data_IF_779582770907
#
_entry.id   IF_779582770907
#
_cell.length_a   1.000
_cell.length_b   1.000
_cell.length_c   1.000
_cell.angle_alpha   90.00
_cell.angle_beta   90.00
_cell.angle_gamma   90.00
#
_symmetry.space_group_name_H-M   'P 1'
#
loop_
_entity.id
_entity.type
_entity.pdbx_description
1 polymer ?
#
# COMPACT_ATOMS: atom_id res chain seq x y z
N UNK A 1 -28.81 -8.57 19.16
CA UNK A 1 -27.84 -8.13 19.76
C UNK A 1 -26.23 -7.98 19.72
N UNK A 2 -25.90 -9.13 19.35
CA UNK A 2 -24.72 -9.41 19.25
C UNK A 2 -23.56 -9.31 18.15
N UNK A 3 -24.58 -9.16 16.64
CA UNK A 3 -23.81 -8.55 15.53
C UNK A 3 -22.99 -7.48 15.58
N UNK A 4 -23.51 -6.29 16.06
CA UNK A 4 -23.19 -5.09 16.07
C UNK A 4 -21.45 -5.05 16.40
N UNK A 5 -21.15 -5.11 17.61
CA UNK A 5 -19.71 -5.05 18.30
C UNK A 5 -18.76 -5.50 17.18
N UNK A 6 -19.24 -6.80 16.44
CA UNK A 6 -18.14 -7.39 15.95
C UNK A 6 -18.10 -6.50 14.10
N UNK A 7 -19.18 -5.79 13.93
CA UNK A 7 -18.66 -5.11 12.81
C UNK A 7 -18.15 -3.93 12.58
N UNK A 8 -18.44 -3.50 14.12
CA UNK A 8 -17.05 -2.14 14.46
C UNK A 8 -15.90 -2.35 14.56
N UNK A 9 -15.48 -3.86 15.22
CA UNK A 9 -14.14 -3.95 15.15
C UNK A 9 -13.86 -4.47 14.13
N UNK A 10 -14.71 -5.34 13.29
CA UNK A 10 -13.73 -5.54 11.77
C UNK A 10 -13.60 -4.61 11.03
N UNK A 11 -14.64 -3.22 11.08
CA UNK A 11 -14.34 -2.29 10.18
C UNK A 11 -13.49 -1.54 10.92
N UNK A 12 -12.65 -1.15 11.71
CA UNK A 12 -11.81 -0.58 12.63
C UNK A 12 -10.33 -1.34 12.41
N UNK A 13 -10.42 -2.61 12.39
CA UNK A 13 -9.18 -3.42 11.81
C UNK A 13 -8.74 -3.38 10.46
N UNK A 14 -9.51 -2.97 9.36
CA UNK A 14 -9.72 -2.84 7.89
C UNK A 14 -9.48 -1.17 7.35
N UNK A 15 -10.63 -0.44 8.20
CA UNK A 15 -10.70 0.45 7.56
C UNK A 15 -9.82 1.33 7.80
N UNK A 16 -8.96 1.71 9.21
CA UNK A 16 -8.17 2.40 9.94
C UNK A 16 -6.48 2.36 9.11
N UNK A 17 -6.24 1.04 8.79
CA UNK A 17 -5.18 0.71 8.03
C UNK A 17 -4.86 1.24 6.66
N UNK A 18 -6.52 0.81 6.04
CA UNK A 18 -6.44 1.35 4.40
C UNK A 18 -6.51 3.19 4.33
N UNK A 19 -7.29 3.45 5.35
CA UNK A 19 -7.49 4.93 5.58
C UNK A 19 -5.90 5.61 5.27
N UNK A 20 -5.30 5.17 6.24
CA UNK A 20 -3.65 5.79 6.39
C UNK A 20 -2.97 5.60 5.15
N UNK A 21 -3.31 3.86 4.62
CA UNK A 21 -2.25 3.49 3.71
C UNK A 21 -2.33 4.57 2.21
N UNK A 22 -3.63 4.83 2.07
CA UNK A 22 -3.85 5.45 1.08
C UNK A 22 -3.82 7.15 1.16
N UNK A 23 -3.77 7.83 2.35
CA UNK A 23 -3.51 8.85 2.56
C UNK A 23 -2.28 9.50 2.80
N UNK A 24 -1.53 8.37 3.02
CA UNK A 24 0.07 8.28 3.01
C UNK A 24 0.61 7.97 1.42
N UNK A 25 0.24 7.35 0.92
CA UNK A 25 0.37 6.97 -0.81
C UNK A 25 0.18 8.47 -1.34
N UNK A 26 -1.01 9.57 -0.91
CA UNK A 26 -1.45 10.42 -1.97
C UNK A 26 -0.54 11.47 -1.44
N UNK A 27 -0.39 11.71 -0.54
CA UNK A 27 0.70 12.53 0.35
C UNK A 27 1.79 12.64 -0.19
N UNK A 28 2.48 11.17 -0.50
CA UNK A 28 3.63 11.09 -1.00
C UNK A 28 3.85 11.42 -2.61
N UNK A 29 2.77 11.18 -3.18
CA UNK A 29 2.76 12.29 -4.82
C UNK A 29 2.67 13.22 -4.44
N UNK A 30 2.02 14.02 -3.47
CA UNK A 30 1.97 16.05 -3.56
C UNK A 30 3.34 16.51 -3.26
N UNK A 31 4.18 15.58 -2.00
CA UNK A 31 5.28 16.14 -1.54
C UNK A 31 6.37 16.02 -2.94
N UNK A 32 6.65 14.84 -3.00
CA UNK A 32 7.72 14.77 -4.19
C UNK A 32 7.61 15.68 -5.40
N UNK A 33 6.03 15.67 -5.77
CA UNK A 33 5.46 17.27 -7.28
C UNK A 33 6.01 18.03 -6.50
N UNK A 34 5.67 18.42 -5.05
CA UNK A 34 6.41 20.25 -5.34
C UNK A 34 7.52 20.29 -4.78
N UNK A 35 8.50 19.02 -4.12
CA UNK A 35 9.87 19.09 -4.56
C UNK A 35 10.83 18.79 -5.61
N UNK A 36 9.54 18.47 -6.53
CA UNK A 36 10.58 18.80 -7.98
C UNK A 36 9.69 19.81 -8.44
N UNK A 37 9.01 20.74 -8.31
CA UNK A 37 8.54 22.39 -9.04
C UNK A 37 7.13 22.08 -8.99
N UNK A 38 6.35 21.33 -8.77
CA UNK A 38 5.10 21.40 -9.33
C UNK A 38 3.89 21.48 -7.76
N UNK A 39 3.73 23.23 -7.62
CA UNK A 39 3.36 23.58 -6.33
C UNK A 39 1.14 23.11 -6.55
N UNK A 40 1.04 22.16 -7.48
CA UNK A 40 -0.39 22.94 -7.95
C UNK A 40 -1.05 22.11 -6.66
N UNK A 41 -0.74 20.70 -6.41
CA UNK A 41 -1.65 20.32 -5.09
C UNK A 41 -1.33 20.73 -3.93
N UNK A 42 -0.19 21.62 -3.57
CA UNK A 42 0.07 22.33 -2.47
C UNK A 42 -0.49 23.51 -2.20
N UNK A 43 -0.87 24.18 -3.49
CA UNK A 43 -1.74 25.60 -3.53
C UNK A 43 -2.74 25.16 -2.98
N UNK A 44 -3.68 24.00 -3.93
CA UNK A 44 -5.31 23.49 -3.62
C UNK A 44 -4.73 22.95 -2.41
N UNK A 45 -4.04 22.82 -1.14
CA UNK A 45 -4.12 22.66 0.20
C UNK A 45 -4.44 20.75 0.04
N UNK A 46 -4.11 20.10 -1.00
CA UNK A 46 -4.38 18.57 -1.31
C UNK A 46 -3.59 18.06 -0.45
N UNK A 47 -1.89 18.77 -0.55
CA UNK A 47 -0.79 17.97 0.14
C UNK A 47 -0.91 17.77 1.63
N UNK A 48 -1.50 16.81 2.20
CA UNK A 48 -1.89 16.56 3.58
C UNK A 48 -1.62 15.07 3.98
N UNK A 49 -1.90 14.74 5.17
CA UNK A 49 -2.23 13.51 5.74
C UNK A 49 -3.24 13.47 6.60
N UNK A 50 -4.50 14.96 6.36
CA UNK A 50 -5.67 14.54 6.58
C UNK A 50 -6.59 14.13 5.75
N UNK A 51 -7.00 12.41 6.11
CA UNK A 51 -7.84 11.26 5.25
C UNK A 51 -8.90 12.09 4.68
N UNK A 52 -9.47 13.35 5.31
CA UNK A 52 -10.79 13.59 4.97
C UNK A 52 -10.90 14.63 3.32
N UNK A 53 -9.51 14.93 3.52
CA UNK A 53 -8.99 15.75 2.26
C UNK A 53 -8.60 14.44 0.56
N UNK A 54 -8.93 12.97 1.62
CA UNK A 54 -8.37 12.55 -0.12
C UNK A 54 -10.16 11.57 -0.30
N UNK A 55 -10.89 11.39 0.63
CA UNK A 55 -12.07 11.30 0.04
C UNK A 55 -12.66 11.36 -1.18
N UNK A 56 -12.98 10.80 -2.02
CA UNK A 56 -14.24 11.28 -2.98
C UNK A 56 -15.42 10.87 -3.09
N UNK A 57 -16.61 11.48 -3.11
CA UNK A 57 -18.16 11.12 -2.48
C UNK A 57 -18.74 9.79 -3.76
N UNK A 58 -17.80 9.85 -4.76
CA UNK A 58 -18.00 8.90 -5.62
C UNK A 58 -17.35 7.25 -5.77
N UNK A 59 -16.14 7.66 -5.41
CA UNK A 59 -15.35 6.78 -5.55
C UNK A 59 -15.08 5.81 -3.94
N UNK A 60 -14.91 6.66 -3.40
CA UNK A 60 -14.75 6.26 -1.66
C UNK A 60 -16.21 5.65 -1.53
N UNK A 61 -17.27 6.93 -1.21
CA UNK A 61 -18.27 6.27 -0.64
C UNK A 61 -19.60 5.75 -1.47
N UNK A 62 -20.30 6.02 -2.71
CA UNK A 62 -21.01 6.17 -3.24
C UNK A 62 -20.85 4.56 -4.41
N UNK A 63 -19.78 4.45 -4.49
CA UNK A 63 -19.17 3.07 -5.55
C UNK A 63 -18.83 1.78 -4.80
N UNK A 64 -18.47 2.10 -3.33
CA UNK A 64 -18.69 0.50 -2.60
C UNK A 64 -19.69 0.67 -2.21
N UNK A 65 -20.85 1.40 -1.83
CA UNK A 65 -21.91 1.54 -1.08
C UNK A 65 -22.61 1.18 -1.85
N UNK A 66 -22.90 1.02 -3.36
CA UNK A 66 -23.63 0.55 -4.39
C UNK A 66 -23.62 -1.07 -4.50
N UNK A 67 -22.06 -1.02 -4.55
CA UNK A 67 -21.52 -2.86 -4.79
C UNK A 67 -21.96 -3.61 -3.36
N UNK A 68 -22.01 -2.56 -2.39
CA UNK A 68 -22.43 -3.42 -1.34
C UNK A 68 -24.55 -4.00 -1.37
N UNK A 69 -24.38 -2.75 -1.61
CA UNK A 69 -26.18 -2.59 -2.23
C UNK A 69 -27.11 -4.16 -2.94
N UNK A 70 -25.76 -4.13 -4.27
CA UNK A 70 -26.05 -4.98 -5.15
C UNK A 70 -25.18 -6.47 -4.58
N UNK A 71 -25.23 -7.02 -3.39
CA UNK A 71 -24.78 -8.05 -2.96
C UNK A 71 -23.14 -8.63 -3.85
N UNK A 72 -22.66 -7.49 -4.34
CA UNK A 72 -21.00 -7.96 -4.97
C UNK A 72 -20.50 -8.29 -4.26
N UNK A 73 -19.96 -9.58 -4.55
CA UNK A 73 -18.85 -10.11 -4.09
C UNK A 73 -16.96 -9.73 -3.48
N UNK A 74 -17.29 -8.43 -4.81
CA UNK A 74 -16.03 -7.58 -4.95
C UNK A 74 -16.47 -6.20 -4.46
N UNK A 75 -15.64 -5.60 -3.59
CA UNK A 75 -15.97 -4.52 -2.85
C UNK A 75 -14.22 -3.63 -3.56
N UNK A 76 -14.90 -2.60 -4.35
CA UNK A 76 -14.23 -1.52 -5.30
C UNK A 76 -14.43 -0.43 -5.00
N UNK A 77 -13.40 0.86 -4.79
CA UNK A 77 -13.46 2.12 -4.43
C UNK A 77 -12.12 2.83 -5.10
N UNK A 78 -12.15 4.02 -5.07
CA UNK A 78 -11.23 4.56 -5.40
C UNK A 78 -10.60 6.19 -4.55
N UNK A 79 -9.51 6.88 -4.10
CA UNK A 79 -9.84 8.20 -3.51
C UNK A 79 -9.53 9.05 -4.59
N UNK A 80 -9.89 10.45 -3.86
CA UNK A 80 -9.82 11.57 -4.88
C UNK A 80 -8.04 11.64 -5.06
N UNK A 81 -7.49 11.83 -5.72
CA UNK A 81 -6.23 11.65 -6.39
C UNK A 81 -5.52 13.29 -6.20
N UNK A 82 -4.02 12.95 -5.90
CA UNK A 82 -3.56 14.25 -5.67
C UNK A 82 -2.92 15.05 -7.23
N UNK A 83 -3.60 16.16 -7.10
CA UNK A 83 -3.45 16.87 -8.82
C UNK A 83 -2.03 16.68 -8.87
N UNK A 84 -1.54 16.33 -9.76
CA UNK A 84 -0.20 16.53 -10.33
C UNK A 84 -0.10 17.40 -11.78
N UNK A 85 0.42 18.25 -11.85
CA UNK A 85 0.65 19.02 -13.08
C UNK A 85 1.95 18.63 -13.49
N UNK A 86 2.65 17.40 -14.59
CA UNK A 86 3.83 17.28 -14.84
C UNK A 86 4.77 18.17 -15.88
N UNK A 87 3.88 18.95 -16.27
CA UNK A 87 4.55 19.85 -17.13
C UNK A 87 4.82 20.96 -16.19
N UNK A 88 4.66 21.53 -15.14
CA UNK A 88 5.33 22.56 -14.06
C UNK A 88 6.78 21.32 -13.34
N UNK A 89 6.92 20.02 -13.56
CA UNK A 89 8.08 19.78 -13.14
C UNK A 89 9.38 20.18 -13.77
N UNK A 90 10.16 20.45 -12.86
CA UNK A 90 11.72 20.83 -13.54
C UNK A 90 12.12 20.08 -15.08
N UNK A 91 11.93 18.95 -14.23
CA UNK A 91 12.18 17.60 -15.45
C UNK A 91 10.88 16.99 -15.82
N UNK A 92 9.84 17.08 -16.73
CA UNK A 92 8.49 16.71 -16.65
C UNK A 92 8.57 15.18 -16.71
N UNK A 93 9.46 14.52 -17.91
CA UNK A 93 9.25 13.18 -17.90
C UNK A 93 10.35 12.30 -16.76
N UNK A 94 11.52 12.59 -16.39
CA UNK A 94 12.04 12.10 -14.92
C UNK A 94 11.18 12.23 -13.54
N UNK A 95 10.94 14.04 -13.26
CA UNK A 95 9.85 14.12 -12.42
C UNK A 95 9.02 13.46 -12.31
N UNK A 96 8.13 12.53 -13.53
CA UNK A 96 6.68 11.77 -13.80
C UNK A 96 7.05 10.82 -12.79
N UNK A 97 7.78 9.83 -13.67
CA UNK A 97 9.02 8.72 -12.76
C UNK A 97 8.74 8.78 -11.21
N UNK A 98 9.78 9.96 -10.81
CA UNK A 98 9.60 10.03 -9.67
C UNK A 98 8.63 10.34 -8.77
N UNK A 99 7.73 10.97 -8.66
CA UNK A 99 6.53 11.31 -8.44
C UNK A 99 5.56 9.94 -8.32
N UNK A 100 5.38 9.45 -9.63
CA UNK A 100 4.83 8.29 -9.74
C UNK A 100 5.39 6.67 -8.36
N UNK A 101 6.84 6.93 -8.30
CA UNK A 101 7.35 5.87 -7.65
C UNK A 101 6.71 6.32 -5.92
N UNK A 102 6.68 7.35 -5.59
CA UNK A 102 6.52 8.12 -4.28
C UNK A 102 5.49 7.22 -3.60
N UNK A 103 4.29 7.25 -4.48
CA UNK A 103 3.53 6.58 -3.58
C UNK A 103 3.72 4.93 -3.03
N UNK A 104 3.75 4.27 -4.13
CA UNK A 104 4.14 2.72 -3.81
C UNK A 104 5.50 2.61 -2.96
N UNK A 105 6.22 3.38 -3.19
CA UNK A 105 7.43 3.82 -1.88
C UNK A 105 7.05 4.17 -0.23
N UNK A 106 6.22 4.57 -0.32
CA UNK A 106 5.62 5.13 0.81
C UNK A 106 4.63 3.70 1.34
N UNK A 107 4.18 3.60 0.46
CA UNK A 107 3.39 2.29 0.86
C UNK A 107 4.56 1.05 1.49
N UNK A 108 5.27 0.54 0.79
CA UNK A 108 6.36 0.12 1.45
C UNK A 108 7.46 0.42 2.88
N UNK A 109 7.51 1.56 3.10
CA UNK A 109 8.09 1.88 4.26
C UNK A 109 6.71 2.24 5.51
N UNK A 110 5.17 1.70 4.87
CA UNK A 110 4.43 2.02 5.78
C UNK A 110 4.27 0.31 6.54
N UNK A 111 4.45 -0.33 5.29
CA UNK A 111 4.69 -1.97 5.51
C UNK A 111 5.42 -2.25 6.65
N UNK A 112 6.61 -1.67 6.34
CA UNK A 112 8.06 -2.21 7.11
C UNK A 112 7.84 -1.43 8.35
N UNK A 113 7.54 -0.30 8.32
CA UNK A 113 6.69 0.28 9.99
C UNK A 113 6.04 -0.41 10.79
N UNK A 114 5.05 -1.02 10.06
CA UNK A 114 4.05 -2.29 10.27
C UNK A 114 4.36 -3.69 11.20
N UNK A 115 5.25 -3.78 10.60
CA UNK A 115 6.28 -5.17 10.91
C UNK A 115 7.08 -5.07 12.10
N UNK A 116 7.94 -3.83 12.03
CA UNK A 116 8.52 -3.05 13.07
C UNK A 116 7.90 -3.06 14.68
N UNK A 117 6.59 -2.36 14.12
CA UNK A 117 5.76 -2.09 14.96
C UNK A 117 5.03 -2.91 15.90
N UNK A 118 5.32 -4.18 14.87
CA UNK A 118 4.75 -5.65 15.65
C UNK A 118 5.29 -5.67 16.81
N UNK A 119 6.68 -5.90 17.10
CA UNK A 119 7.05 -5.80 18.06
C UNK A 119 6.71 -5.60 19.43
N UNK A 120 6.17 -4.29 19.47
CA UNK A 120 5.59 -3.65 20.55
C UNK A 120 4.56 -3.65 21.27
N UNK A 121 3.64 -5.16 20.26
CA UNK A 121 2.35 -5.41 20.81
C UNK A 121 2.07 -6.14 22.08
N UNK A 122 4.13 -6.79 22.13
CA UNK A 122 3.61 -7.82 23.47
C UNK A 122 3.53 -6.59 25.09
N UNK A 123 3.96 -5.41 24.88
CA UNK A 123 3.62 -4.40 25.68
C UNK A 123 2.89 -3.63 26.16
N UNK A 124 1.62 -4.02 25.38
CA UNK A 124 0.09 -3.58 25.86
C UNK A 124 -0.47 -4.62 26.26
N UNK A 125 -1.47 -3.61 26.93
CA UNK A 125 -2.43 -4.79 27.86
C UNK A 125 -3.17 -5.87 26.61
N UNK A 126 -3.96 -6.59 27.45
CA UNK A 126 -3.93 -8.35 26.34
C UNK A 126 -5.70 -7.93 25.71
N UNK A 127 -6.30 -6.39 26.06
CA UNK A 127 -7.55 -6.20 25.18
C UNK A 127 -6.71 -5.13 23.63
N UNK A 128 -6.09 -4.70 24.19
CA UNK A 128 -5.46 -3.39 23.47
C UNK A 128 -4.86 -4.08 22.01
N UNK A 129 -3.64 -4.98 22.90
CA UNK A 129 -2.89 -6.23 21.67
C UNK A 129 -3.39 -6.73 20.82
N UNK A 130 -4.48 -7.79 21.34
CA UNK A 130 -5.21 -8.09 20.06
C UNK A 130 -5.71 -7.51 19.12
N UNK A 131 -6.18 -6.15 19.27
CA UNK A 131 -6.45 -5.24 18.39
C UNK A 131 -5.62 -4.60 17.90
N UNK A 132 -4.12 -4.11 17.91
CA UNK A 132 -2.83 -3.86 17.18
C UNK A 132 -2.55 -4.64 16.32
N UNK A 133 -2.83 -6.09 17.15
CA UNK A 133 -1.89 -6.76 16.24
C UNK A 133 -2.71 -7.24 14.73
N UNK A 134 -4.03 -7.41 14.92
CA UNK A 134 -4.73 -7.05 13.68
C UNK A 134 -4.63 -6.11 12.95
N UNK A 135 -4.89 -4.65 13.34
CA UNK A 135 -4.52 -3.46 12.75
C UNK A 135 -2.84 -3.78 12.52
N UNK A 136 -2.14 -4.12 12.80
CA UNK A 136 -0.44 -4.17 12.01
C UNK A 136 -0.39 -5.17 11.05
N UNK A 137 -1.08 -6.10 11.03
CA UNK A 137 -0.98 -7.20 10.17
C UNK A 137 -1.62 -6.91 9.16
N UNK A 138 -2.98 -6.44 9.04
CA UNK A 138 -3.57 -5.26 8.15
C UNK A 138 -3.09 -4.46 7.34
N UNK A 139 -2.26 -3.56 7.89
CA UNK A 139 -1.75 -2.48 7.59
C UNK A 139 -0.54 -3.08 6.82
N UNK A 140 0.35 -3.96 7.51
CA UNK A 140 1.43 -4.90 6.59
C UNK A 140 0.47 -5.62 5.45
N UNK A 141 -0.31 -6.02 4.99
CA UNK A 141 -0.87 -6.89 3.80
C UNK A 141 -1.31 -5.57 2.68
N UNK A 142 -1.75 -4.51 3.46
CA UNK A 142 -3.08 -3.64 2.71
C UNK A 142 -1.69 -2.60 2.02
N UNK A 143 -1.12 -2.00 2.86
CA UNK A 143 0.26 -1.74 1.80
C UNK A 143 1.15 -2.26 1.03
N UNK A 144 1.51 -3.13 1.29
CA UNK A 144 1.84 -4.76 -0.13
C UNK A 144 1.03 -4.69 -0.99
N UNK A 145 -0.20 -4.94 -1.11
CA UNK A 145 -0.98 -4.85 -2.05
C UNK A 145 -0.95 -3.76 -2.71
N UNK A 146 -1.23 -2.03 -2.27
CA UNK A 146 -1.49 -1.33 -2.64
C UNK A 146 -0.05 -1.03 -3.26
N UNK A 147 0.70 -1.21 -3.04
CA UNK A 147 2.01 -1.03 -3.82
C UNK A 147 2.39 -1.54 -5.15
N UNK A 148 2.06 -3.03 -4.86
CA UNK A 148 2.15 -4.08 -6.02
C UNK A 148 1.50 -3.41 -7.18
N UNK A 149 -0.20 -3.42 -6.65
CA UNK A 149 -0.98 -3.01 -7.81
C UNK A 149 -0.41 -1.77 -8.49
N UNK A 150 -0.40 -0.69 -7.45
CA UNK A 150 0.06 0.48 -8.57
C UNK A 150 1.39 0.39 -8.96
N UNK A 151 2.14 -0.75 -9.03
CA UNK A 151 2.92 -0.63 -9.77
C UNK A 151 2.66 -1.81 -10.97
N UNK A 152 2.08 -1.80 -11.29
CA UNK A 152 1.34 -2.55 -12.47
C UNK A 152 1.58 -1.11 -13.68
N UNK A 153 1.88 -2.43 -14.75
CA UNK A 153 2.49 -1.53 -15.76
C UNK A 153 1.76 -0.75 -16.88
N UNK A 154 0.27 -0.53 -16.39
CA UNK A 154 -1.40 0.21 -16.63
C UNK A 154 -1.73 1.19 -15.89
N UNK A 155 -1.54 2.38 -17.55
CA UNK A 155 -2.89 3.77 -16.83
C UNK A 155 -4.02 3.18 -16.29
N UNK A 156 -4.31 3.75 -15.51
CA UNK A 156 -4.14 5.14 -14.78
C UNK A 156 -3.14 4.81 -13.15
N UNK A 157 -3.07 3.47 -13.02
CA UNK A 157 -1.34 3.54 -12.23
C UNK A 157 0.01 3.55 -12.62
N UNK A 158 -0.01 4.25 -11.15
CA UNK A 158 1.91 5.06 -10.94
C UNK A 158 2.15 4.03 -12.08
N UNK A 159 2.56 2.71 -12.02
CA UNK A 159 3.25 1.60 -12.83
C UNK A 159 3.33 2.12 -14.53
N UNK A 160 2.19 2.18 -14.89
CA UNK A 160 1.61 3.14 -15.70
C UNK A 160 2.60 4.21 -16.42
N UNK A 161 2.57 5.00 -15.39
CA UNK A 161 3.29 6.67 -15.56
C UNK A 161 4.53 6.20 -15.45
N UNK A 162 5.12 5.51 -14.65
CA UNK A 162 6.49 4.84 -14.62
C UNK A 162 6.80 4.51 -15.75
N UNK A 163 6.27 3.36 -16.49
CA UNK A 163 6.29 2.81 -18.12
C UNK A 163 6.49 4.07 -19.11
N UNK A 164 5.55 4.53 -18.91
CA UNK A 164 5.57 6.15 -20.06
C UNK A 164 6.63 7.09 -19.61
N UNK A 165 7.24 7.24 -18.49
CA UNK A 165 8.68 8.07 -18.41
C UNK A 165 10.07 7.28 -18.41
N UNK A 166 9.79 6.02 -18.80
CA UNK A 166 11.23 5.25 -18.68
C UNK A 166 11.17 4.55 -20.13
N UNK A 167 9.80 4.50 -20.62
CA UNK A 167 10.01 3.47 -22.03
C UNK A 167 10.62 4.81 -23.31
N UNK A 168 11.12 4.33 -24.59
CA UNK A 168 10.91 5.42 -25.51
C UNK A 168 9.87 5.42 -26.23
N UNK A 169 9.70 7.16 -26.76
CA UNK A 169 9.02 7.17 -27.15
C UNK A 169 7.88 6.77 -28.01
N UNK A 170 8.16 5.36 -28.47
CA UNK A 170 7.46 4.44 -29.61
C UNK A 170 6.78 3.69 -28.42
N UNK A 171 6.60 3.10 -27.60
CA UNK A 171 6.20 2.91 -26.74
C UNK A 171 5.68 3.39 -25.86
N UNK A 172 5.88 4.84 -24.98
CA UNK A 172 5.55 5.48 -23.92
C UNK A 172 4.19 6.74 -25.13
N UNK A 173 4.33 6.92 -25.90
CA UNK A 173 3.24 7.58 -26.62
C UNK A 173 1.89 7.03 -26.81
N UNK A 174 1.76 5.61 -27.01
CA UNK A 174 0.45 4.68 -26.80
C UNK A 174 0.10 4.32 -25.73
N UNK A 175 0.90 3.84 -24.84
CA UNK A 175 0.77 3.49 -23.48
C UNK A 175 -0.41 4.95 -22.91
N UNK A 176 0.39 6.12 -23.04
CA UNK A 176 0.03 7.61 -22.60
C UNK A 176 -1.37 7.56 -22.88
N UNK A 177 -1.69 7.41 -24.31
CA UNK A 177 -3.17 8.01 -24.64
C UNK A 177 -4.04 6.84 -24.21
N UNK A 178 -4.01 5.20 -23.33
CA UNK A 178 -4.61 4.91 -22.62
C UNK A 178 -5.01 5.21 -21.72
N UNK A 179 -4.56 6.43 -20.82
CA UNK A 179 -4.99 6.88 -19.75
C UNK A 179 -5.99 7.23 -19.57
N UNK A 180 -6.97 7.78 -20.11
CA UNK A 180 -8.16 7.92 -20.30
C UNK A 180 -9.48 6.63 -19.96
N UNK A 181 -9.06 5.93 -20.54
CA UNK A 181 -9.70 4.59 -20.22
C UNK A 181 -9.45 3.81 -19.42
N UNK A 182 -8.21 3.75 -19.24
CA UNK A 182 -7.33 3.27 -17.42
C UNK A 182 -8.68 2.11 -16.64
N UNK A 183 -9.76 3.02 -16.34
CA UNK A 183 -10.20 2.18 -15.06
C UNK A 183 -11.28 1.46 -16.12
N UNK A 184 -11.58 1.71 -17.00
CA UNK A 184 -12.20 0.56 -17.93
C UNK A 184 -11.17 -0.29 -18.36
N UNK A 185 -10.39 -0.01 -18.67
CA UNK A 185 -8.74 -1.72 -19.20
C UNK A 185 -9.17 -2.11 -17.48
N UNK A 186 -8.69 -1.58 -16.50
CA UNK A 186 -8.86 -1.81 -15.26
C UNK A 186 -9.98 -3.23 -15.02
N UNK A 187 -11.15 -2.55 -14.79
CA UNK A 187 -12.25 -3.66 -14.69
C UNK A 187 -12.49 -4.53 -15.62
N UNK A 188 -12.33 -4.04 -16.87
CA UNK A 188 -12.17 -5.52 -17.80
C UNK A 188 -10.88 -6.38 -17.28
N UNK A 189 -9.64 -5.87 -17.23
CA UNK A 189 -8.51 -6.89 -16.33
C UNK A 189 -9.12 -7.94 -15.17
N UNK A 190 -9.76 -6.99 -14.42
CA UNK A 190 -9.92 -7.69 -13.13
C UNK A 190 -11.54 -8.39 -12.71
N UNK A 191 -12.09 -8.24 -13.83
CA UNK A 191 -13.70 -8.20 -13.52
C UNK A 191 -14.35 -9.11 -14.78
N UNK A 192 -14.07 -8.76 -15.57
CA UNK A 192 -14.63 -8.58 -16.71
C UNK A 192 -13.99 -9.98 -18.00
N UNK A 193 -12.56 -10.03 -18.11
CA UNK A 193 -11.43 -11.16 -18.36
C UNK A 193 -11.85 -12.45 -17.52
N UNK A 194 -11.35 -12.59 -16.41
CA UNK A 194 -11.96 -13.66 -15.12
C UNK A 194 -13.19 -14.29 -15.41
N UNK A 195 -14.18 -13.38 -15.00
CA UNK A 195 -15.52 -13.77 -15.65
C UNK A 195 -15.83 -14.86 -16.57
N UNK A 196 -15.50 -14.45 -17.77
CA UNK A 196 -15.53 -14.63 -19.53
C UNK A 196 -14.48 -15.61 -19.10
N UNK A 197 -13.37 -15.89 -18.75
CA UNK A 197 -12.53 -17.37 -18.80
C UNK A 197 -13.23 -18.11 -17.77
N UNK A 198 -14.03 -18.40 -16.69
CA UNK A 198 -14.09 -19.17 -15.59
C UNK A 198 -15.68 -19.72 -16.74
N UNK A 199 -15.93 -18.65 -17.50
CA UNK A 199 -17.47 -19.51 -18.36
C UNK A 199 -17.04 -20.63 -19.73
N UNK A 200 -15.72 -20.14 -19.74
CA UNK A 200 -14.71 -21.18 -20.90
C UNK A 200 -14.13 -22.12 -20.88
N UNK A 201 -13.92 -22.11 -19.04
CA UNK A 201 -13.35 -23.17 -18.52
C UNK A 201 -11.95 -22.70 -18.12
N UNK A 202 -11.43 -22.15 -18.64
CA UNK A 202 -10.10 -21.23 -18.80
C UNK A 202 -9.56 -20.33 -17.55
N UNK A 203 -8.67 -20.59 -16.44
CA UNK A 203 -8.24 -19.96 -15.59
C UNK A 203 -7.15 -18.39 -16.46
N UNK A 204 -7.95 -17.89 -16.38
CA UNK A 204 -7.43 -15.92 -16.98
C UNK A 204 -7.21 -15.21 -15.93
N UNK A 205 -6.82 -15.27 -14.55
CA UNK A 205 -6.36 -14.77 -13.19
C UNK A 205 -4.77 -14.50 -13.21
N UNK A 206 -4.63 -14.06 -14.22
CA UNK A 206 -3.13 -13.88 -14.35
C UNK A 206 -2.73 -12.75 -13.98
N UNK A 207 -3.63 -11.61 -13.53
CA UNK A 207 -3.03 -10.38 -13.06
C UNK A 207 -3.40 -10.71 -11.22
N UNK A 208 -4.64 -11.17 -10.75
CA UNK A 208 -4.63 -11.38 -9.47
C UNK A 208 -3.56 -12.32 -9.19
N UNK A 209 -3.37 -13.17 -9.86
CA UNK A 209 -1.79 -14.39 -9.12
C UNK A 209 -0.62 -13.60 -9.28
N UNK A 210 0.09 -13.18 -10.17
CA UNK A 210 0.84 -11.58 -10.40
C UNK A 210 1.21 -11.05 -8.83
N UNK A 211 0.23 -10.45 -8.58
CA UNK A 211 -0.79 -9.35 -7.33
C UNK A 211 -0.64 -10.32 -6.61
N UNK A 212 -0.88 -11.56 -6.22
CA UNK A 212 -0.53 -12.10 -5.00
C UNK A 212 0.32 -12.78 -4.76
N UNK A 213 1.22 -13.63 -5.67
CA UNK A 213 2.71 -13.67 -5.30
C UNK A 213 3.98 -12.79 -5.31
N UNK A 214 3.41 -12.11 -5.66
CA UNK A 214 4.45 -10.37 -5.38
C UNK A 214 3.94 -10.17 -3.86
N UNK A 215 2.95 -10.25 -3.75
CA UNK A 215 2.18 -9.73 -1.92
C UNK A 215 3.26 -10.53 -1.26
N UNK A 216 3.05 -12.12 -1.24
CA UNK A 216 3.71 -13.08 -0.87
C UNK A 216 5.18 -12.40 -0.70
N UNK A 217 5.58 -12.57 -2.08
CA UNK A 217 7.08 -12.85 -1.67
C UNK A 217 7.75 -11.13 -1.07
N UNK A 218 7.17 -10.34 -1.13
CA UNK A 218 7.56 -9.22 -0.33
C UNK A 218 7.23 -9.35 0.90
N UNK A 219 5.97 -9.22 1.44
CA UNK A 219 5.79 -10.10 2.74
C UNK A 219 6.87 -10.94 3.46
N UNK A 220 7.28 -11.91 2.54
CA UNK A 220 8.32 -13.11 3.07
C UNK A 220 9.36 -12.46 2.96
N UNK A 221 9.60 -11.09 2.56
CA UNK A 221 11.16 -10.38 2.26
C UNK A 221 11.33 -9.65 3.52
N UNK A 222 9.89 -8.57 4.02
CA UNK A 222 10.12 -7.62 5.28
C UNK A 222 9.90 -8.71 6.70
N UNK A 223 9.09 -9.61 6.56
CA UNK A 223 9.52 -10.45 7.88
C UNK A 223 10.22 -11.36 8.09
N UNK A 224 11.29 -11.94 7.02
CA UNK A 224 12.71 -12.50 7.22
C UNK A 224 13.32 -11.32 7.35
N UNK A 225 13.63 -10.29 7.22
CA UNK A 225 14.29 -9.16 7.79
C UNK A 225 14.29 -9.00 9.31
N UNK A 226 12.93 -9.10 9.44
CA UNK A 226 12.54 -8.37 10.86
C UNK A 226 13.19 -9.65 11.82
N UNK A 227 12.79 -10.91 11.12
CA UNK A 227 13.03 -12.18 12.40
C UNK A 227 14.97 -12.19 12.15
N UNK A 228 15.61 -12.23 11.39
CA UNK A 228 16.63 -11.91 11.38
C UNK A 228 17.47 -10.73 12.31
N UNK A 229 17.05 -9.90 12.74
CA UNK A 229 17.28 -8.84 13.79
C UNK A 229 16.84 -8.86 15.14
N UNK A 230 15.86 -10.25 15.43
CA UNK A 230 15.95 -10.50 16.41
C UNK A 230 16.53 -11.69 16.85
N UNK A 231 17.01 -12.56 16.03
CA UNK A 231 18.15 -13.59 16.25
C UNK A 231 18.89 -12.88 16.59
N UNK A 232 19.98 -11.86 15.90
CA UNK A 232 20.86 -11.21 16.30
C UNK A 232 21.35 -10.52 17.71
N UNK A 233 19.62 -10.11 17.99
CA UNK A 233 19.88 -9.37 19.44
C UNK A 233 19.29 -10.41 20.15
N UNK A 234 19.07 -11.79 20.39
CA UNK A 234 19.12 -13.04 21.27
C UNK A 234 20.52 -13.18 21.73
N UNK A 235 21.00 -13.06 20.76
CA UNK A 235 22.57 -13.52 20.86
C UNK A 235 23.69 -12.75 21.48
N UNK A 236 23.64 -11.68 20.88
CA UNK A 236 24.35 -10.25 21.84
C UNK A 236 24.04 -10.41 23.06
N UNK A 237 22.77 -10.39 23.87
CA UNK A 237 22.55 -10.53 24.94
C UNK A 237 22.78 -11.83 26.12
N UNK A 238 22.97 -12.89 25.35
CA UNK A 238 23.43 -14.07 25.76
C UNK A 238 24.99 -14.17 25.80
N UNK A 239 25.40 -13.23 24.66
CA UNK A 239 26.97 -13.43 25.14
C UNK A 239 27.60 -12.45 26.25
N UNK A 240 26.83 -10.87 26.20
CA UNK A 240 26.86 -10.39 27.62
C UNK A 240 26.64 -10.63 28.83
N UNK A 241 25.74 -11.74 29.04
CA UNK A 241 25.26 -12.19 30.37
C UNK A 241 26.48 -13.43 30.84
N UNK A 242 27.43 -14.08 29.36
CA UNK A 242 28.57 -15.30 29.52
C UNK A 242 29.60 -14.35 29.99
N UNK A 243 29.67 -12.90 29.74
CA UNK A 243 30.99 -12.42 30.31
C UNK A 243 30.90 -11.79 31.72
N UNK A 244 29.41 -11.38 32.04
CA UNK A 244 29.48 -10.78 33.70
C UNK A 244 29.36 -12.15 34.33
N UNK A 245 29.18 -13.53 34.27
CA UNK A 245 29.09 -13.90 35.10
C UNK A 245 30.89 -15.71 35.61
N UNK A 246 31.94 -14.44 35.36
CA UNK A 246 33.01 -14.92 35.39
C UNK A 246 34.07 -14.34 36.08
N UNK A 247 33.53 -13.14 36.81
CA UNK A 247 34.19 -12.59 37.95
C UNK A 247 33.64 -12.34 39.29
N UNK A 248 33.98 -13.52 39.88
CA UNK A 248 33.51 -13.54 41.59
C UNK A 248 33.19 -14.86 42.24
N UNK A 249 34.88 -15.30 42.17
CA UNK A 249 34.92 -16.70 43.14
C UNK A 249 36.03 -16.29 44.04
N UNK A 250 36.86 -15.43 44.97
CA UNK A 250 37.46 -15.62 46.25
C UNK A 250 37.53 -17.27 47.05
N UNK A 251 38.57 -17.78 46.67
CA UNK A 251 39.33 -18.49 47.56
C UNK A 251 39.60 -18.00 49.26
N UNK A 252 38.61 -18.50 49.47
CA UNK A 252 39.26 -19.09 50.75
C UNK A 252 39.03 -20.36 51.54
#
# INVERSE_FOLDING_TARGET
MGQLPNVIYLASIWVIPLVIAITFHEAAHGFVARFLGDETAWRLGRVSLNPLKHIDPTGTILLPGLLLLLGSPFLFGYAKPVPVNFRALRNPRSGMVWVAVAGPAMNIALAILAALAFHLVGYLPVTAAQWAAENLKNALIINVVLAVFNLFPIPPLDGGRIAVGVLPNVFANPLARLEPYGILILIGLLFILPLLGAQLGIDVNIVSRVIASSTEAIIGAITAIDGQHMTTRRRDSHSTRSRLGHHGSPQR
#
